data_IF_380735528468
#
_entry.id   IF_380735528468
#
_cell.length_a   1.000
_cell.length_b   1.000
_cell.length_c   1.000
_cell.angle_alpha   90.00
_cell.angle_beta   90.00
_cell.angle_gamma   90.00
#
_symmetry.space_group_name_H-M   'P 1'
#
loop_
_entity.id
_entity.type
_entity.pdbx_description
1 polymer ?
#
# COMPACT_ATOMS: atom_id res chain seq x y z
N UNK A 1 -27.59 -10.03 13.18
CA UNK A 1 -27.53 -8.74 12.85
C UNK A 1 -25.53 -8.08 12.96
N UNK A 2 -25.77 -8.39 14.32
CA UNK A 2 -24.06 -8.01 14.89
C UNK A 2 -22.76 -8.41 14.28
N UNK A 3 -22.90 -9.80 14.14
CA UNK A 3 -21.98 -10.30 13.39
C UNK A 3 -21.72 -9.71 11.89
N UNK A 4 -22.58 -9.81 10.78
CA UNK A 4 -22.55 -8.66 9.81
C UNK A 4 -21.67 -7.66 10.16
N UNK A 5 -22.05 -6.99 10.96
CA UNK A 5 -21.47 -5.59 11.52
C UNK A 5 -19.69 -5.64 11.82
N UNK A 6 -19.80 -6.79 12.27
CA UNK A 6 -18.55 -7.17 12.39
C UNK A 6 -17.79 -7.65 11.36
N UNK A 7 -18.07 -8.56 10.80
CA UNK A 7 -17.63 -8.87 9.51
C UNK A 7 -17.10 -7.37 8.18
N UNK A 8 -18.07 -6.51 8.19
CA UNK A 8 -17.95 -5.60 7.54
C UNK A 8 -16.59 -4.92 7.68
N UNK A 9 -17.11 -4.75 9.42
CA UNK A 9 -15.46 -3.71 10.21
C UNK A 9 -14.12 -4.64 9.77
N UNK A 10 -14.31 -5.65 9.65
CA UNK A 10 -12.88 -6.72 9.41
C UNK A 10 -12.55 -6.31 8.21
N UNK A 11 -13.28 -6.50 7.63
CA UNK A 11 -13.14 -6.25 5.90
C UNK A 11 -12.56 -4.63 5.50
N UNK A 12 -13.13 -3.82 5.86
CA UNK A 12 -12.51 -2.29 5.57
C UNK A 12 -11.35 -2.51 6.52
N UNK A 13 -11.21 -3.21 7.73
CA UNK A 13 -9.56 -2.79 8.21
C UNK A 13 -8.96 -3.56 7.39
N UNK A 14 -8.77 -4.83 6.71
CA UNK A 14 -7.91 -5.29 5.91
C UNK A 14 -7.96 -3.95 4.75
N UNK A 15 -9.07 -3.37 4.14
CA UNK A 15 -8.26 -2.64 2.93
C UNK A 15 -7.62 -1.15 3.36
N UNK A 16 -7.08 -0.94 4.27
CA UNK A 16 -6.72 -0.53 4.87
C UNK A 16 -5.07 -0.78 5.42
N UNK A 17 -5.08 -2.32 5.13
CA UNK A 17 -3.41 -2.39 5.05
C UNK A 17 -2.66 -2.49 4.03
N UNK A 18 -1.14 -2.22 4.09
CA UNK A 18 -0.65 -2.83 3.01
C UNK A 18 -0.68 -3.89 2.62
N UNK A 19 -0.90 -4.30 1.47
CA UNK A 19 -0.58 -5.45 0.56
C UNK A 19 0.33 -6.29 0.20
N UNK A 20 1.84 -5.56 0.73
CA UNK A 20 2.76 -6.27 0.81
C UNK A 20 3.10 -7.21 1.65
N UNK A 21 2.84 -6.34 3.42
CA UNK A 21 2.87 -6.92 5.03
C UNK A 21 1.66 -7.21 5.43
N UNK A 22 0.98 -7.15 4.89
CA UNK A 22 -0.55 -7.36 5.03
C UNK A 22 -0.89 -6.95 6.87
N UNK A 23 -0.15 -6.09 7.28
CA UNK A 23 -0.22 -5.56 8.86
C UNK A 23 -0.04 -3.72 8.88
N UNK A 24 0.75 -3.74 8.46
CA UNK A 24 1.09 -2.04 8.57
C UNK A 24 0.06 -1.20 7.61
N UNK A 25 -0.24 0.26 8.26
CA UNK A 25 -1.76 0.89 7.35
C UNK A 25 -0.48 1.41 6.25
N UNK A 26 -1.98 1.76 4.89
CA UNK A 26 -0.95 2.68 3.90
C UNK A 26 -1.20 3.87 3.77
N UNK A 27 0.32 4.32 4.12
CA UNK A 27 1.16 5.63 4.42
C UNK A 27 1.50 5.78 3.32
N UNK A 28 1.80 5.52 1.83
CA UNK A 28 2.51 6.13 0.69
C UNK A 28 1.80 5.23 -0.63
N UNK A 29 1.63 6.38 -1.48
CA UNK A 29 1.66 6.24 -2.91
C UNK A 29 2.35 6.12 -3.79
N UNK A 30 2.43 5.30 -4.74
CA UNK A 30 2.95 5.23 -6.24
C UNK A 30 2.64 6.12 -7.14
N UNK A 31 2.78 7.63 -7.23
CA UNK A 31 2.27 8.24 -8.04
C UNK A 31 1.93 7.91 -9.91
N UNK A 32 2.48 6.89 -10.35
CA UNK A 32 2.70 6.58 -11.87
C UNK A 32 1.53 5.66 -11.84
N UNK A 33 1.17 5.03 -10.65
CA UNK A 33 -0.05 4.04 -10.20
C UNK A 33 -1.10 4.26 -9.65
N UNK A 34 -0.88 5.09 -8.60
CA UNK A 34 -2.10 4.85 -7.47
C UNK A 34 -2.24 3.96 -6.50
N UNK A 35 -1.32 2.62 -7.13
CA UNK A 35 -0.82 1.98 -5.18
C UNK A 35 -0.68 2.30 -4.29
N UNK A 36 -1.16 1.83 -2.98
CA UNK A 36 -0.40 2.37 -1.77
C UNK A 36 -0.47 1.54 -1.45
N UNK A 37 0.77 1.65 -0.42
CA UNK A 37 1.33 0.34 0.63
C UNK A 37 1.87 1.20 1.72
N UNK A 38 2.63 0.37 2.69
CA UNK A 38 3.19 0.90 3.78
C UNK A 38 4.79 1.96 3.34
N UNK A 39 4.84 2.64 4.27
CA UNK A 39 6.52 3.53 3.94
C UNK A 39 6.95 2.28 3.99
N UNK A 40 7.90 1.43 5.03
CA UNK A 40 9.11 0.41 4.81
C UNK A 40 8.73 -0.58 3.84
N UNK A 41 8.19 -0.69 2.90
CA UNK A 41 7.75 -1.62 2.30
C UNK A 41 8.12 -1.25 0.80
N UNK A 42 7.82 0.00 0.63
CA UNK A 42 7.97 0.72 -0.41
C UNK A 42 9.68 1.49 -0.48
N UNK A 43 10.06 1.84 0.60
CA UNK A 43 11.58 2.16 1.00
C UNK A 43 12.63 1.14 0.30
N UNK A 44 12.02 -0.30 0.77
CA UNK A 44 13.33 -1.45 0.58
C UNK A 44 12.90 -2.03 -1.16
N UNK A 45 11.50 -1.17 -1.86
CA UNK A 45 11.91 -1.49 -3.00
C UNK A 45 12.70 -0.53 -4.11
N UNK A 46 12.68 0.94 -3.53
CA UNK A 46 13.32 1.97 -3.96
C UNK A 46 15.15 1.97 -3.71
N UNK A 47 15.46 1.26 -2.81
CA UNK A 47 16.25 0.63 -3.12
C UNK A 47 16.99 -0.40 -3.76
N UNK A 48 15.64 -0.86 -4.31
CA UNK A 48 16.71 -2.27 -5.47
C UNK A 48 16.97 -0.91 -7.05
N UNK A 49 17.67 -1.93 -7.67
CA UNK A 49 17.80 -1.69 -9.10
C UNK A 49 16.95 -1.54 -9.79
N UNK A 50 15.53 -2.57 -9.21
CA UNK A 50 14.50 -3.02 -10.33
C UNK A 50 12.75 -2.18 -9.53
N UNK A 51 12.71 -0.94 -9.52
CA UNK A 51 11.75 0.00 -8.79
C UNK A 51 10.58 -0.40 -10.01
N UNK A 52 9.82 -1.37 -9.31
CA UNK A 52 8.40 -2.30 -9.75
C UNK A 52 7.16 -1.96 -8.99
N UNK A 53 6.39 -1.11 -9.41
CA UNK A 53 5.06 -1.99 -8.44
C UNK A 53 4.86 -3.11 -8.24
N UNK A 54 4.86 -3.54 -7.06
CA UNK A 54 4.07 -4.67 -6.51
C UNK A 54 2.82 -5.49 -7.25
N UNK A 55 2.08 -4.48 -7.49
CA UNK A 55 0.54 -4.96 -7.80
C UNK A 55 0.70 -4.64 -9.65
N UNK A 56 1.34 -4.06 -9.99
CA UNK A 56 0.68 -3.74 -11.87
C UNK A 56 2.21 -3.70 -12.80
N UNK A 57 3.52 -3.79 -11.79
CA UNK A 57 4.95 -4.04 -12.21
C UNK A 57 5.28 -2.60 -13.15
N UNK A 58 4.35 -1.67 -13.10
CA UNK A 58 5.04 -0.49 -13.34
C UNK A 58 5.87 0.25 -13.17
N UNK A 59 7.25 0.91 -13.60
CA UNK A 59 8.41 1.24 -13.34
C UNK A 59 8.24 2.58 -13.01
N UNK A 60 8.58 2.85 -11.42
CA UNK A 60 8.85 4.64 -10.78
C UNK A 60 9.86 4.60 -10.22
N UNK A 61 10.20 5.82 -10.03
CA UNK A 61 11.23 6.34 -9.50
C UNK A 61 11.23 6.86 -7.89
N UNK A 62 12.47 7.22 -7.11
CA UNK A 62 12.19 8.05 -5.78
C UNK A 62 11.01 8.75 -5.57
N UNK A 63 11.19 9.85 -6.66
CA UNK A 63 10.86 11.02 -6.93
C UNK A 63 8.59 10.91 -7.15
N UNK A 64 8.65 9.60 -7.55
CA UNK A 64 7.19 9.06 -7.51
C UNK A 64 6.32 8.49 -6.48
N UNK A 65 7.12 8.25 -5.42
CA UNK A 65 6.72 7.95 -4.00
C UNK A 65 6.10 9.51 -3.18
N UNK A 66 4.87 9.13 -2.94
CA UNK A 66 4.88 10.33 -1.86
C UNK A 66 4.04 9.55 -0.58
N UNK A 67 3.84 10.71 0.61
CA UNK A 67 3.21 10.40 1.68
C UNK A 67 1.93 10.64 1.61
N UNK A 68 0.51 9.85 1.98
CA UNK A 68 -0.77 10.12 1.92
C UNK A 68 -0.95 9.70 3.60
N UNK A 69 -2.94 10.71 4.00
CA UNK A 69 -3.08 10.80 5.03
C UNK A 69 -4.58 9.93 4.90
N UNK A 70 -4.99 8.74 5.34
CA UNK A 70 -5.76 8.19 5.22
C UNK A 70 -7.22 8.65 6.35
#
# INVERSE_FOLDING_TARGET
MVERLQQELREYREILKCSICLDRPKEVVITKCYHLFCNPCVQKITESCHRKCPVCAASFGANDVKPVYI
#
